data_IF_900119885452
#
_entry.id   IF_900119885452
#
_cell.length_a   1.000
_cell.length_b   1.000
_cell.length_c   1.000
_cell.angle_alpha   90.00
_cell.angle_beta   90.00
_cell.angle_gamma   90.00
#
_symmetry.space_group_name_H-M   'P 1'
#
loop_
_entity.id
_entity.type
_entity.pdbx_description
1 polymer ?
#
# COMPACT_ATOMS: atom_id res chain seq x y z
N UNK A 1 -29.01 7.82 1.29
CA UNK A 1 -28.48 7.42 -0.66
C UNK A 1 -28.47 5.84 -0.40
N UNK A 2 -29.59 5.20 -1.43
CA UNK A 2 -29.84 4.13 -1.84
C UNK A 2 -29.06 3.30 -1.88
N UNK A 3 -28.74 1.89 -1.21
CA UNK A 3 -27.42 1.04 -1.62
C UNK A 3 -27.25 0.70 -2.95
N UNK A 4 -28.36 0.94 -4.22
CA UNK A 4 -27.84 0.62 -5.17
C UNK A 4 -27.16 1.23 -5.90
N UNK A 5 -27.86 2.56 -5.35
CA UNK A 5 -26.47 3.95 -5.68
C UNK A 5 -25.23 4.06 -5.36
N UNK A 6 -25.51 3.88 -3.65
CA UNK A 6 -23.65 3.65 -3.27
C UNK A 6 -22.94 2.66 -4.03
N UNK A 7 -23.16 1.46 -4.56
CA UNK A 7 -22.85 0.72 -5.46
C UNK A 7 -22.48 0.96 -7.01
N UNK A 8 -23.71 2.03 -7.22
CA UNK A 8 -22.93 2.42 -8.79
C UNK A 8 -21.84 3.10 -8.48
N UNK A 9 -21.74 4.44 -7.55
CA UNK A 9 -20.79 5.11 -7.15
C UNK A 9 -19.15 4.58 -7.15
N UNK A 10 -19.15 3.34 -6.11
CA UNK A 10 -17.85 2.64 -6.11
C UNK A 10 -17.74 2.05 -7.02
N UNK A 11 -18.10 1.38 -7.97
CA UNK A 11 -17.63 0.37 -8.88
C UNK A 11 -17.09 1.87 -10.05
N UNK A 12 -18.01 3.09 -10.39
CA UNK A 12 -17.64 3.88 -11.01
C UNK A 12 -16.14 4.57 -10.52
N UNK A 13 -16.04 4.98 -8.90
CA UNK A 13 -14.33 5.23 -8.41
C UNK A 13 -13.66 4.61 -8.46
N UNK A 14 -13.65 2.86 -8.52
CA UNK A 14 -13.10 1.94 -9.01
C UNK A 14 -12.54 1.36 -10.36
N UNK A 15 -12.98 2.10 -11.38
CA UNK A 15 -12.84 1.90 -12.87
C UNK A 15 -13.26 0.85 -13.36
N UNK A 16 -14.51 0.26 -12.69
CA UNK A 16 -14.55 -1.10 -12.83
C UNK A 16 -16.38 -0.94 -13.94
N UNK A 17 -17.10 0.04 -13.92
CA UNK A 17 -17.80 0.30 -14.82
C UNK A 17 -17.50 1.59 -15.76
N UNK A 18 -16.18 2.39 -15.60
CA UNK A 18 -15.96 3.36 -16.45
C UNK A 18 -14.06 3.17 -16.53
N UNK A 19 -13.69 3.09 -17.52
CA UNK A 19 -12.47 2.43 -17.71
C UNK A 19 -11.43 3.45 -17.84
N UNK A 20 -10.14 3.19 -17.74
CA UNK A 20 -9.29 4.99 -17.70
C UNK A 20 -7.94 4.47 -18.60
N UNK A 21 -7.29 4.75 -18.36
CA UNK A 21 -5.65 4.48 -18.32
C UNK A 21 -4.82 3.78 -16.99
N UNK A 22 -3.92 3.04 -17.25
CA UNK A 22 -2.98 2.79 -16.16
C UNK A 22 -2.79 3.18 -14.81
N UNK A 23 -2.24 4.59 -15.23
CA UNK A 23 -1.90 5.53 -14.20
C UNK A 23 -2.91 5.99 -13.55
N UNK A 24 -3.80 6.27 -13.85
CA UNK A 24 -5.30 7.08 -13.34
C UNK A 24 -6.10 5.68 -12.53
N UNK A 25 -6.28 4.56 -13.14
CA UNK A 25 -6.77 3.25 -12.12
C UNK A 25 -5.89 3.04 -11.26
N UNK A 26 -4.38 2.95 -11.29
CA UNK A 26 -3.25 2.49 -10.16
C UNK A 26 -3.89 3.48 -8.51
N UNK A 27 -3.47 5.03 -9.17
CA UNK A 27 -3.61 6.14 -8.60
C UNK A 27 -4.75 6.09 -7.35
N UNK A 28 -6.01 5.56 -8.51
CA UNK A 28 -7.29 6.12 -7.45
C UNK A 28 -7.44 4.69 -6.73
N UNK A 29 -7.43 3.39 -6.95
CA UNK A 29 -7.26 2.54 -6.11
C UNK A 29 -6.13 2.72 -5.05
N UNK A 30 -5.43 3.51 -5.05
CA UNK A 30 -4.12 3.94 -4.28
C UNK A 30 -2.92 2.68 -3.95
N UNK A 31 -3.16 1.68 -4.24
CA UNK A 31 -2.18 0.40 -4.13
C UNK A 31 -2.64 -0.63 -4.53
N UNK A 32 -2.01 -1.57 -5.45
CA UNK A 32 -2.33 -2.80 -5.99
C UNK A 32 -1.56 -4.40 -5.04
N UNK A 33 -2.74 -4.77 -4.26
CA UNK A 33 -1.90 -6.02 -3.01
C UNK A 33 -1.29 -6.93 -4.16
N UNK A 34 0.10 -6.98 -4.18
CA UNK A 34 0.84 -7.65 -4.97
C UNK A 34 1.88 -8.57 -4.17
N UNK A 35 0.88 -9.21 -3.03
CA UNK A 35 1.10 -10.59 -2.61
C UNK A 35 1.90 -11.99 -3.62
N UNK A 36 0.61 -11.86 -4.44
CA UNK A 36 0.76 -12.82 -5.67
C UNK A 36 0.67 -11.80 -7.08
N UNK A 37 1.76 -11.46 -7.86
CA UNK A 37 1.76 -10.49 -8.75
C UNK A 37 0.82 -10.56 -10.00
N UNK A 38 0.66 -11.68 -9.80
CA UNK A 38 0.07 -11.66 -11.16
C UNK A 38 -2.16 -11.07 -10.55
N UNK A 39 -2.28 -11.22 -9.45
CA UNK A 39 -3.63 -10.63 -9.09
C UNK A 39 -3.58 -9.07 -9.06
N UNK A 40 -2.18 -8.45 -8.87
CA UNK A 40 -2.13 -6.83 -9.06
C UNK A 40 -2.15 -6.63 -10.60
N UNK A 41 -1.90 -7.61 -11.25
CA UNK A 41 -1.74 -7.37 -12.87
C UNK A 41 -3.27 -7.75 -13.34
N UNK A 42 -4.34 -8.69 -12.91
CA UNK A 42 -5.75 -8.63 -13.42
C UNK A 42 -6.24 -7.76 -12.71
N UNK A 43 -6.11 -7.20 -11.65
CA UNK A 43 -6.85 -6.05 -10.83
C UNK A 43 -7.04 -4.49 -11.75
N UNK A 44 -5.47 -4.41 -12.18
CA UNK A 44 -5.14 -3.82 -12.63
C UNK A 44 -5.94 -3.46 -14.56
N UNK A 45 -5.89 -4.45 -15.01
CA UNK A 45 -6.10 -4.98 -16.32
C UNK A 45 -7.48 -4.48 -16.37
N UNK A 46 -8.51 -5.05 -15.35
CA UNK A 46 -9.73 -4.73 -15.21
C UNK A 46 -10.56 -3.33 -15.41
N UNK A 47 -9.74 -2.25 -14.81
CA UNK A 47 -9.65 -0.91 -14.58
C UNK A 47 -9.32 -0.15 -15.60
N UNK A 48 -8.20 -1.27 -16.64
CA UNK A 48 -7.78 -0.08 -17.99
C UNK A 48 -8.49 -0.36 -19.16
N UNK A 49 -8.72 0.90 -19.98
CA UNK A 49 -9.34 0.58 -21.51
C UNK A 49 -8.37 -0.45 -22.46
N UNK A 50 -7.38 -0.40 -21.85
CA UNK A 50 -5.93 -0.89 -23.48
C UNK A 50 -4.93 -1.40 -22.22
N UNK A 51 -3.50 -1.28 -23.14
CA UNK A 51 -2.23 -2.62 -22.42
C UNK A 51 -1.30 -1.96 -21.58
N UNK A 52 -1.22 -0.50 -21.44
CA UNK A 52 -1.04 0.40 -20.67
C UNK A 52 -0.71 0.02 -19.27
N UNK A 53 -1.13 -1.15 -18.67
CA UNK A 53 -1.71 -1.75 -17.31
C UNK A 53 0.41 -2.73 -17.22
N UNK A 54 0.81 -3.01 -18.47
CA UNK A 54 1.93 -3.85 -18.43
C UNK A 54 3.02 -3.07 -18.36
N UNK A 55 3.34 -1.71 -19.43
CA UNK A 55 3.82 -0.54 -18.82
C UNK A 55 4.26 -0.06 -17.87
N UNK A 56 3.02 0.20 -17.22
CA UNK A 56 3.20 0.86 -15.54
C UNK A 56 3.49 -0.26 -14.55
N UNK A 57 3.05 -1.56 -14.49
CA UNK A 57 3.62 -2.76 -13.92
C UNK A 57 5.18 -2.98 -13.56
N UNK A 58 5.97 -2.50 -14.92
CA UNK A 58 6.96 -2.51 -15.38
C UNK A 58 7.81 -1.42 -14.32
N UNK A 59 6.97 0.14 -14.27
CA UNK A 59 7.56 0.79 -13.78
C UNK A 59 7.15 1.19 -12.13
N UNK A 60 6.28 0.35 -11.91
CA UNK A 60 5.96 0.32 -10.58
C UNK A 60 6.85 0.00 -9.21
N UNK A 61 6.44 0.33 -8.38
CA UNK A 61 7.06 0.35 -7.13
C UNK A 61 6.38 -0.79 -6.40
N UNK A 62 7.16 -2.09 -5.91
CA UNK A 62 6.78 -3.33 -5.44
C UNK A 62 7.26 -2.57 -3.75
N UNK A 63 6.52 -2.59 -2.70
CA UNK A 63 6.47 -2.04 -1.03
C UNK A 63 6.16 -2.67 0.14
N UNK A 64 6.15 -2.69 1.06
CA UNK A 64 5.47 -2.34 1.75
C UNK A 64 4.62 -1.54 2.19
N UNK A 65 3.21 -1.54 1.97
CA UNK A 65 2.15 -0.68 2.17
C UNK A 65 0.95 -0.71 3.28
N UNK A 66 0.08 -0.57 2.89
CA UNK A 66 -1.79 -1.09 3.45
C UNK A 66 -1.29 -2.37 4.47
N UNK A 67 -2.00 -2.12 5.54
CA UNK A 67 -1.43 -3.20 6.50
C UNK A 67 -0.07 -4.12 6.49
N UNK A 68 0.53 -3.27 6.15
CA UNK A 68 2.32 -4.30 6.21
C UNK A 68 2.17 -5.05 4.59
N UNK A 69 1.01 -5.54 4.11
CA UNK A 69 1.21 -6.58 2.82
C UNK A 69 2.18 -5.92 1.82
N UNK A 70 2.50 -6.61 0.99
CA UNK A 70 3.17 -6.21 -0.73
C UNK A 70 2.04 -5.55 -1.41
N UNK A 71 2.51 -4.67 -1.73
CA UNK A 71 1.62 -3.64 -2.97
C UNK A 71 2.37 -2.86 -4.18
N UNK A 72 1.98 -2.70 -5.10
CA UNK A 72 2.69 -2.04 -6.28
C UNK A 72 1.94 -1.20 -6.04
N UNK A 73 2.67 0.53 -6.01
CA UNK A 73 2.41 1.18 -5.87
C UNK A 73 2.98 1.90 -7.13
N UNK A 74 2.38 3.74 -7.24
CA UNK A 74 2.90 4.44 -8.72
C UNK A 74 4.16 4.94 -7.49
N UNK A 75 5.39 5.22 -8.36
CA UNK A 75 6.59 5.85 -7.75
C UNK A 75 6.68 6.92 -6.99
N UNK A 76 5.55 7.87 -7.61
CA UNK A 76 5.43 9.32 -7.07
C UNK A 76 4.70 9.35 -5.47
N UNK A 77 3.67 8.19 -5.74
CA UNK A 77 2.90 7.86 -4.83
C UNK A 77 3.96 7.08 -3.02
N UNK A 78 5.10 6.62 -3.45
CA UNK A 78 5.70 6.12 -2.42
C UNK A 78 6.31 6.91 -1.33
N UNK A 79 6.45 8.07 -1.85
CA UNK A 79 6.59 8.92 -0.22
C UNK A 79 5.59 9.17 0.47
N UNK A 80 4.00 9.58 -0.26
CA UNK A 80 2.60 10.20 0.63
C UNK A 80 2.93 8.56 1.52
N UNK A 81 2.66 7.89 0.28
CA UNK A 81 2.14 6.39 1.34
C UNK A 81 2.92 5.85 2.91
N UNK A 82 4.26 6.03 2.39
CA UNK A 82 5.32 5.69 3.10
C UNK A 82 5.25 6.54 4.38
N UNK A 83 5.11 7.73 4.12
CA UNK A 83 5.26 8.52 5.46
C UNK A 83 3.61 8.75 6.14
N UNK A 84 2.69 8.72 5.35
CA UNK A 84 1.50 8.91 6.09
C UNK A 84 1.23 7.35 6.58
N UNK A 85 1.91 6.32 6.70
CA UNK A 85 1.44 5.04 7.13
C UNK A 85 2.76 4.71 8.33
N UNK A 86 4.01 5.61 8.59
CA UNK A 86 4.64 5.94 9.27
C UNK A 86 4.36 5.18 10.83
N UNK A 87 3.59 5.97 11.31
CA UNK A 87 3.17 5.99 12.98
C UNK A 87 2.57 4.35 13.05
N UNK A 88 1.79 3.42 11.98
CA UNK A 88 1.62 1.87 12.16
C UNK A 88 2.23 1.24 12.28
N UNK A 89 3.80 1.59 11.55
CA UNK A 89 4.89 1.07 11.07
C UNK A 89 5.91 0.68 12.61
N UNK A 90 5.63 2.32 13.30
CA UNK A 90 7.09 1.89 14.55
C UNK A 90 5.95 0.45 15.43
N UNK A 91 4.70 0.32 15.23
CA UNK A 91 4.06 -0.61 16.08
C UNK A 91 4.56 -1.94 15.37
N UNK A 92 4.08 -2.28 14.13
CA UNK A 92 4.48 -3.42 13.53
C UNK A 92 6.40 -3.48 13.92
N UNK A 93 7.17 -3.10 13.51
CA UNK A 93 8.68 -2.84 13.94
C UNK A 93 8.59 -4.00 14.70
N UNK A 94 7.89 -3.40 16.36
CA UNK A 94 8.33 -4.63 17.61
C UNK A 94 8.49 -6.02 17.02
N UNK A 95 7.28 -6.74 16.21
CA UNK A 95 6.73 -7.86 16.03
C UNK A 95 8.13 -8.52 14.97
N UNK A 96 8.39 -7.22 13.83
CA UNK A 96 9.15 -8.06 13.37
C UNK A 96 10.92 -7.90 13.91
N UNK A 97 11.30 -6.90 14.63
CA UNK A 97 12.65 -7.21 15.24
C UNK A 97 12.21 -7.92 16.73
N UNK A 98 11.73 -8.27 17.06
CA UNK A 98 11.95 -9.07 18.69
C UNK A 98 12.99 -9.80 19.15
N UNK A 99 13.27 -10.29 17.99
CA UNK A 99 14.66 -11.35 18.82
C UNK A 99 16.17 -10.58 18.43
N UNK A 100 15.97 -8.87 18.22
CA UNK A 100 16.95 -8.19 18.20
C UNK A 100 17.01 -7.11 19.27
N UNK A 101 18.14 -7.00 19.92
CA UNK A 101 18.10 -6.11 20.68
C UNK A 101 18.29 -4.75 19.64
N UNK A 102 17.98 -3.46 20.69
CA UNK A 102 17.97 -2.58 19.51
C UNK A 102 19.51 -1.97 18.94
N UNK A 103 20.69 -2.78 19.19
CA UNK A 103 22.07 -2.62 19.10
C UNK A 103 22.10 -3.42 17.91
N UNK A 104 21.79 -4.52 18.18
CA UNK A 104 21.69 -5.76 17.53
C UNK A 104 20.68 -5.06 16.09
N UNK A 105 19.78 -4.84 16.16
CA UNK A 105 18.74 -4.73 15.19
C UNK A 105 19.31 -3.22 14.26
N UNK A 106 19.88 -2.49 15.09
CA UNK A 106 20.72 -1.22 14.12
C UNK A 106 21.97 -1.87 13.72
N UNK A 107 23.14 -2.90 13.90
CA UNK A 107 23.95 -3.41 13.10
C UNK A 107 23.90 -4.17 12.19
N UNK A 108 22.64 -4.97 12.41
CA UNK A 108 21.76 -5.87 11.21
C UNK A 108 21.46 -5.38 10.08
N UNK A 109 20.96 -4.35 10.24
CA UNK A 109 19.96 -3.37 9.31
C UNK A 109 21.30 -2.27 8.87
N UNK A 110 22.45 -2.11 9.37
CA UNK A 110 23.56 -1.15 8.56
C UNK A 110 24.45 -2.12 7.57
N UNK A 111 24.50 -3.16 8.20
CA UNK A 111 25.06 -4.20 7.60
C UNK A 111 24.51 -4.81 6.71
N UNK A 112 23.27 -4.79 6.24
CA UNK A 112 22.20 -5.09 5.18
C UNK A 112 21.96 -4.14 3.99
N UNK A 113 22.14 -2.64 4.42
CA UNK A 113 21.92 -1.98 3.99
C UNK A 113 23.22 -1.32 3.08
N UNK A 114 24.39 -1.47 3.64
CA UNK A 114 25.68 -1.63 2.87
C UNK A 114 26.03 -2.57 2.02
N UNK A 115 25.85 -4.22 2.17
CA UNK A 115 25.56 -4.96 0.99
C UNK A 115 24.81 -4.27 0.02
N UNK A 116 23.53 -4.02 0.14
CA UNK A 116 22.81 -3.37 -0.78
C UNK A 116 23.32 -2.34 -1.39
N UNK A 117 24.40 -1.37 -0.96
CA UNK A 117 24.42 -0.28 -1.82
C UNK A 117 25.62 -0.92 -2.26
N UNK A 118 26.83 -1.86 -2.31
CA UNK A 118 27.28 -3.01 -2.90
C UNK A 118 26.95 -3.34 -3.99
N UNK A 119 25.55 -3.50 -3.89
CA UNK A 119 25.01 -4.62 -5.51
C UNK A 119 24.57 -5.95 -4.68
N UNK A 120 24.95 -6.16 -3.46
CA UNK A 120 24.46 -7.65 -3.33
C UNK A 120 22.92 -7.49 -2.85
N UNK A 121 22.37 -8.35 -3.61
CA UNK A 121 20.95 -7.88 -3.40
C UNK A 121 20.15 -9.30 -3.17
N UNK A 122 20.28 -10.47 -3.44
CA UNK A 122 19.90 -12.13 -3.04
C UNK A 122 19.78 -12.00 -1.57
N UNK A 123 18.46 -12.56 -1.04
CA UNK A 123 18.54 -12.71 0.46
C UNK A 123 20.12 -13.69 0.85
N UNK A 124 19.87 -15.04 0.07
CA UNK A 124 20.62 -15.82 0.46
C UNK A 124 22.83 -15.57 0.63
N UNK A 125 22.64 -14.46 -0.83
CA UNK A 125 23.70 -13.99 -0.46
C UNK A 125 23.94 -13.12 0.26
N UNK A 126 23.09 -12.14 0.75
CA UNK A 126 23.18 -11.20 1.86
C UNK A 126 23.50 -12.00 3.23
N UNK A 127 22.62 -13.18 3.66
CA UNK A 127 22.93 -14.29 4.07
C UNK A 127 24.46 -14.74 4.80
N UNK A 128 24.87 -15.15 3.65
CA UNK A 128 26.10 -15.31 3.31
C UNK A 128 27.39 -14.53 3.87
N UNK A 129 27.02 -13.40 3.66
CA UNK A 129 27.81 -12.44 4.03
C UNK A 129 27.82 -11.91 5.33
N UNK A 130 26.64 -11.43 5.82
CA UNK A 130 26.73 -11.50 7.12
C UNK A 130 27.24 -12.59 7.82
N UNK A 131 26.90 -13.78 8.06
CA UNK A 131 27.69 -14.81 8.42
C UNK A 131 28.75 -14.79 8.46
N UNK A 132 30.01 -14.13 7.10
CA UNK A 132 30.88 -14.07 6.79
C UNK A 132 31.78 -12.83 7.71
N UNK A 133 30.92 -11.80 7.81
CA UNK A 133 31.25 -10.50 8.61
C UNK A 133 31.56 -11.25 10.22
N UNK A 134 31.03 -12.53 10.68
CA UNK A 134 31.20 -12.49 12.31
C UNK A 134 30.16 -12.64 13.06
N UNK A 135 28.77 -12.00 12.59
CA UNK A 135 27.58 -12.38 12.75
C UNK A 135 27.33 -13.22 13.27
N UNK A 136 26.15 -13.46 14.63
CA UNK A 136 25.18 -14.94 14.85
C UNK A 136 24.75 -14.93 13.61
N UNK A 137 24.38 -16.50 13.70
CA UNK A 137 24.40 -17.21 12.50
C UNK A 137 22.74 -17.21 12.76
N UNK A 138 21.98 -17.63 13.40
CA UNK A 138 20.66 -17.83 13.84
C UNK A 138 20.21 -16.22 13.57
N UNK A 139 20.46 -15.15 14.05
CA UNK A 139 20.07 -13.79 13.80
C UNK A 139 20.00 -13.59 12.51
N UNK A 140 21.35 -14.07 11.63
CA UNK A 140 21.70 -14.02 10.46
C UNK A 140 20.49 -14.94 9.42
N UNK A 141 19.79 -15.90 10.00
CA UNK A 141 19.10 -16.75 9.16
C UNK A 141 17.76 -15.93 9.65
N UNK A 142 17.27 -15.37 10.84
CA UNK A 142 16.29 -14.52 10.95
C UNK A 142 16.18 -13.09 10.49
N UNK A 143 17.00 -12.66 9.82
CA UNK A 143 17.28 -11.08 9.55
C UNK A 143 17.10 -11.24 8.16
N UNK A 144 17.28 -12.68 7.14
CA UNK A 144 17.03 -12.69 6.11
C UNK A 144 16.04 -13.73 5.51
N UNK A 145 14.98 -13.77 6.46
CA UNK A 145 13.78 -14.58 6.95
C UNK A 145 12.79 -14.40 5.39
N UNK A 146 12.26 -15.05 4.63
CA UNK A 146 11.42 -14.59 3.47
C UNK A 146 9.81 -13.56 4.06
N UNK A 147 9.43 -14.46 5.52
CA UNK A 147 8.16 -13.77 5.88
C UNK A 147 8.19 -12.25 6.52
N UNK A 148 8.93 -12.37 7.39
CA UNK A 148 9.14 -11.06 8.49
C UNK A 148 11.20 -10.62 8.32
N UNK A 149 11.70 -11.14 9.54
CA UNK A 149 13.03 -10.40 9.26
C UNK A 149 13.45 -8.84 9.05
N UNK A 150 14.65 -9.00 8.73
CA UNK A 150 14.97 -7.59 8.24
C UNK A 150 14.67 -6.37 7.44
N UNK A 151 14.20 -7.29 6.75
CA UNK A 151 14.27 -7.10 5.17
C UNK A 151 12.59 -5.97 5.10
N UNK A 152 11.66 -6.60 6.00
CA UNK A 152 10.55 -6.35 6.46
C UNK A 152 10.80 -4.59 7.08
N UNK A 153 11.60 -4.63 7.91
CA UNK A 153 11.71 -3.64 8.80
C UNK A 153 12.51 -2.30 7.85
N UNK A 154 13.17 -2.74 7.07
CA UNK A 154 13.94 -2.21 6.25
C UNK A 154 13.16 -1.14 5.16
N UNK A 155 12.61 -2.15 4.82
CA UNK A 155 11.36 -2.15 3.32
C UNK A 155 10.22 -0.62 4.36
N UNK A 156 9.12 -1.14 5.29
CA UNK A 156 8.78 -0.54 5.75
C UNK A 156 9.22 1.17 6.22
N UNK A 157 10.54 1.49 6.56
CA UNK A 157 11.31 2.74 6.75
C UNK A 157 11.59 3.38 5.93
N UNK A 158 11.12 2.88 4.47
CA UNK A 158 11.35 3.49 3.31
C UNK A 158 12.63 3.23 3.01
N UNK A 159 13.86 2.18 3.41
CA UNK A 159 15.33 2.24 3.10
C UNK A 159 15.83 1.39 1.87
N UNK A 160 14.79 0.27 1.40
CA UNK A 160 14.95 -0.19 0.77
C UNK A 160 13.44 -0.83 -0.44
N UNK A 161 13.39 -1.35 -1.75
CA UNK A 161 11.75 -1.92 -2.04
C UNK A 161 12.65 -3.08 -2.82
N UNK A 162 11.68 -3.54 -3.45
CA UNK A 162 11.80 -4.74 -4.37
C UNK A 162 12.72 -4.48 -6.01
N UNK A 163 13.34 -4.82 -6.55
CA UNK A 163 14.47 -4.52 -7.56
C UNK A 163 12.61 -4.11 -8.70
N UNK A 164 12.00 -4.81 -9.15
CA UNK A 164 10.94 -4.29 -9.67
C UNK A 164 9.65 -5.57 -9.60
N UNK A 165 8.51 -4.74 -9.71
CA UNK A 165 7.30 -5.83 -9.57
C UNK A 165 7.40 -7.28 -9.63
N UNK A 166 7.99 -8.09 -10.26
CA UNK A 166 8.31 -9.47 -10.39
C UNK A 166 9.83 -9.76 -9.63
N UNK A 167 10.43 -9.11 -8.80
CA UNK A 167 11.46 -9.43 -8.26
C UNK A 167 11.73 -9.96 -6.66
N UNK A 168 12.07 -10.77 -6.53
CA UNK A 168 12.07 -11.22 -4.83
C UNK A 168 13.15 -10.69 -4.12
N UNK A 169 14.70 -9.99 -4.78
CA UNK A 169 15.55 -9.38 -4.48
C UNK A 169 15.30 -7.56 -4.24
N UNK A 170 16.02 -6.95 -3.49
CA UNK A 170 15.72 -6.02 -3.09
C UNK A 170 16.41 -5.00 -3.45
N UNK A 171 16.53 -3.72 -3.30
CA UNK A 171 17.16 -2.54 -4.19
C UNK A 171 17.54 -1.19 -2.47
N UNK A 172 18.69 -1.29 -2.59
CA UNK A 172 18.90 0.12 -1.95
C UNK A 172 18.19 1.41 -2.51
N UNK A 173 17.22 1.70 -1.68
CA UNK A 173 16.28 2.99 -2.06
C UNK A 173 15.60 3.54 -1.38
N UNK A 174 16.58 4.59 -0.51
CA UNK A 174 16.23 5.53 0.80
C UNK A 174 15.47 6.39 0.59
N UNK A 175 14.56 6.61 1.07
CA UNK A 175 13.90 8.16 1.28
C UNK A 175 14.03 8.70 2.18
N UNK A 176 13.65 10.00 2.31
CA UNK A 176 13.69 10.86 3.56
C UNK A 176 11.89 11.26 3.60
N UNK A 177 11.49 10.77 5.06
CA UNK A 177 10.18 11.00 5.03
C UNK A 177 9.55 12.14 5.18
N UNK A 178 8.30 13.11 4.62
CA UNK A 178 7.90 14.31 5.21
C UNK A 178 7.69 14.42 6.61
N UNK A 179 7.96 15.60 6.86
CA UNK A 179 8.19 16.31 8.27
C UNK A 179 6.38 16.19 9.00
N UNK A 180 5.69 16.73 7.89
CA UNK A 180 4.17 16.74 8.43
C UNK A 180 3.30 15.51 7.72
N UNK A 181 3.34 14.52 9.11
CA UNK A 181 2.46 12.96 8.77
C UNK A 181 1.26 12.92 8.74
N UNK A 182 0.63 13.99 9.88
CA UNK A 182 -0.58 14.71 9.86
C UNK A 182 -1.57 14.84 8.12
N UNK A 183 -0.31 16.28 7.27
CA UNK A 183 -1.00 16.38 6.05
C UNK A 183 -0.80 15.34 5.15
N UNK A 184 0.33 14.51 5.58
CA UNK A 184 -0.18 12.63 4.61
C UNK A 184 -1.06 11.99 4.94
N UNK A 185 -1.50 12.14 5.88
CA UNK A 185 -3.05 11.23 6.35
C UNK A 185 -3.83 12.02 5.85
N UNK A 186 -4.11 13.04 5.93
CA UNK A 186 -5.29 13.85 5.08
C UNK A 186 -4.89 13.69 4.08
N UNK A 187 -4.12 13.60 3.20
CA UNK A 187 -3.67 13.67 1.71
C UNK A 187 -4.29 12.09 1.32
N UNK A 188 -3.84 10.97 1.95
CA UNK A 188 -3.76 9.66 1.59
C UNK A 188 -5.73 9.25 2.11
N UNK A 189 -6.43 9.86 2.58
CA UNK A 189 -7.62 10.16 3.55
C UNK A 189 -8.48 10.70 2.09
N UNK A 190 -8.11 11.51 1.98
CA UNK A 190 -8.63 12.29 0.77
C UNK A 190 -8.86 11.48 -0.55
N UNK A 191 -7.57 10.88 -0.81
CA UNK A 191 -7.74 10.11 -2.39
C UNK A 191 -8.60 8.57 -1.94
N UNK A 192 -8.53 8.01 -0.92
CA UNK A 192 -9.39 7.22 -0.78
C UNK A 192 -10.47 7.20 -0.95
N UNK A 193 -10.98 8.14 -0.35
CA UNK A 193 -12.59 9.00 -0.55
C UNK A 193 -12.89 9.04 -2.16
N UNK A 194 -12.25 9.89 -2.80
CA UNK A 194 -12.08 10.05 -4.41
C UNK A 194 -11.78 8.48 -4.66
N UNK A 195 -11.30 7.36 -4.38
CA UNK A 195 -11.42 5.96 -5.53
C UNK A 195 -12.36 5.12 -4.78
N UNK A 196 -12.67 5.52 -3.16
CA UNK A 196 -13.63 4.12 -2.83
C UNK A 196 -14.92 4.59 -1.98
N UNK A 197 -15.24 6.16 -1.72
CA UNK A 197 -16.35 6.65 -1.43
C UNK A 197 -17.87 6.02 -2.45
N UNK A 198 -18.28 6.31 -1.40
CA UNK A 198 -19.01 6.56 -0.35
C UNK A 198 -18.86 5.30 0.45
N UNK A 199 -18.06 5.30 1.82
CA UNK A 199 -17.50 4.33 2.27
C UNK A 199 -17.90 4.93 3.90
N UNK A 200 -18.22 3.89 5.00
CA UNK A 200 -18.52 3.93 6.20
C UNK A 200 -16.96 4.27 6.76
N UNK A 201 -17.51 4.76 8.17
CA UNK A 201 -15.67 4.51 9.15
C UNK A 201 -15.47 3.20 8.98
N UNK A 202 -16.14 1.89 8.94
CA UNK A 202 -15.40 0.24 9.45
C UNK A 202 -15.04 0.13 8.17
N UNK A 203 -15.54 0.33 6.80
CA UNK A 203 -14.35 0.07 5.49
C UNK A 203 -13.22 0.54 5.71
N UNK A 204 -13.13 2.34 5.75
CA UNK A 204 -11.83 2.91 5.91
C UNK A 204 -11.00 2.41 6.91
N UNK A 205 -11.49 1.67 8.47
CA UNK A 205 -11.11 1.54 9.37
C UNK A 205 -10.18 0.02 9.02
N UNK A 206 -10.62 -0.68 8.27
CA UNK A 206 -10.17 -2.20 7.74
C UNK A 206 -8.95 -1.74 6.84
N UNK A 207 -9.53 -0.88 5.17
CA UNK A 207 -8.66 -0.72 4.69
C UNK A 207 -7.22 -0.07 4.99
N UNK A 208 -7.08 0.67 6.15
CA UNK A 208 -6.04 1.67 6.24
C UNK A 208 -5.45 0.64 7.62
N UNK A 209 -6.10 0.22 8.53
CA UNK A 209 -5.79 -0.77 9.79
C UNK A 209 -5.83 0.38 10.91
N UNK A 210 -6.22 1.74 10.40
CA UNK A 210 -6.33 2.43 11.46
C UNK A 210 -7.64 2.42 13.02
N UNK A 211 -7.58 3.04 13.95
CA UNK A 211 -8.86 3.00 14.99
C UNK A 211 -9.51 4.28 13.70
N UNK A 212 -11.23 4.02 13.93
CA UNK A 212 -12.42 4.45 13.46
C UNK A 212 -11.99 6.18 14.38
N UNK A 213 -11.38 6.26 15.59
CA UNK A 213 -11.96 7.32 16.33
C UNK A 213 -10.26 8.32 15.44
N UNK A 214 -9.42 7.86 14.98
CA UNK A 214 -7.84 8.51 13.94
C UNK A 214 -8.51 8.50 12.67
N UNK A 215 -9.26 7.93 12.12
CA UNK A 215 -9.88 8.24 11.14
C UNK A 215 -11.09 9.55 10.85
N UNK A 216 -12.15 9.61 12.17
CA UNK A 216 -13.05 10.26 12.25
C UNK A 216 -12.26 12.22 12.47
N UNK A 217 -10.63 11.52 13.27
CA UNK A 217 -10.06 13.16 13.13
C UNK A 217 -9.39 13.35 11.79
N UNK A 218 -9.15 12.63 11.27
CA UNK A 218 -8.74 13.10 9.60
C UNK A 218 -9.88 13.18 9.04
N UNK A 219 -10.56 12.72 8.85
CA UNK A 219 -11.93 13.21 8.39
C UNK A 219 -12.78 14.69 8.20
N UNK A 220 -12.56 15.03 9.71
CA UNK A 220 -13.06 16.27 10.16
C UNK A 220 -12.09 17.56 9.78
N UNK A 221 -10.97 17.13 9.31
CA UNK A 221 -9.88 18.14 8.69
C UNK A 221 -10.21 18.10 7.24
N UNK A 222 -10.89 17.18 6.40
CA UNK A 222 -10.86 17.50 5.20
C UNK A 222 -12.01 18.45 4.62
N UNK A 223 -11.83 19.31 3.95
CA UNK A 223 -13.10 19.82 3.34
C UNK A 223 -13.73 18.87 1.99
N UNK A 224 -15.24 19.47 2.13
CA UNK A 224 -16.13 19.32 1.42
C UNK A 224 -16.44 17.79 1.79
N UNK A 225 -16.32 17.22 2.73
CA UNK A 225 -16.76 15.83 3.10
C UNK A 225 -18.31 15.87 3.18
N UNK A 226 -18.91 14.64 2.36
CA UNK A 226 -20.39 14.97 2.49
C UNK A 226 -20.50 13.87 3.68
N UNK A 227 -21.48 13.68 4.11
CA UNK A 227 -22.09 12.55 5.26
C UNK A 227 -23.74 12.30 4.59
N UNK A 228 -23.97 11.32 4.60
CA UNK A 228 -25.22 10.54 4.23
C UNK A 228 -25.57 9.67 5.14
N UNK A 229 -27.19 9.16 5.15
CA UNK A 229 -27.60 7.48 5.77
C UNK A 229 -27.57 6.95 4.24
N UNK A 230 -26.67 5.91 4.75
CA UNK A 230 -27.08 4.21 3.60
C UNK A 230 -27.19 3.18 4.77
N UNK A 231 -29.04 2.98 4.77
CA UNK A 231 -29.74 1.66 5.24
C UNK A 231 -29.09 1.84 6.47
N UNK A 232 -29.44 3.09 7.52
CA UNK A 232 -28.83 2.78 8.94
C UNK A 232 -27.60 3.17 9.21
N UNK A 233 -26.57 3.12 8.08
CA UNK A 233 -25.46 3.63 8.39
C UNK A 233 -24.49 4.83 7.92
N UNK A 234 -24.28 5.44 8.54
CA UNK A 234 -23.19 6.91 7.83
C UNK A 234 -21.92 6.54 7.03
N UNK A 235 -22.40 7.11 6.14
CA UNK A 235 -21.26 6.95 4.40
C UNK A 235 -20.69 7.85 4.75
N UNK A 236 -19.23 8.51 4.43
CA UNK A 236 -18.95 9.53 3.74
C UNK A 236 -18.24 9.58 2.21
N UNK A 237 -18.53 10.46 1.79
CA UNK A 237 -18.20 10.85 0.35
C UNK A 237 -17.34 11.78 -0.11
N UNK A 238 -16.80 12.69 -1.15
CA UNK A 238 -16.95 14.05 -1.41
C UNK A 238 -17.91 14.42 -2.22
N UNK A 239 -17.94 15.38 -2.59
CA UNK A 239 -19.09 16.29 -3.46
C UNK A 239 -18.59 15.55 -4.98
N UNK A 240 -19.62 15.31 -5.90
CA UNK A 240 -18.95 15.59 -7.33
C UNK A 240 -20.12 16.04 -8.65
N UNK A 241 -20.08 16.40 -9.59
CA UNK A 241 -20.67 16.88 -10.32
C UNK A 241 -20.75 15.77 -11.33
N UNK A 242 -21.52 14.83 -11.50
CA UNK A 242 -22.09 13.52 -12.07
C UNK A 242 -23.32 13.80 -12.15
N UNK A 243 -23.58 14.02 -13.18
CA UNK A 243 -25.51 13.60 -13.83
C UNK A 243 -26.00 11.97 -13.56
N UNK A 244 -24.86 11.28 -13.63
CA UNK A 244 -25.52 9.58 -13.95
C UNK A 244 -24.31 9.03 -14.14
N UNK A 245 -24.58 8.20 -13.10
CA UNK A 245 -23.70 6.84 -12.75
C UNK A 245 -23.80 5.61 -13.97
N UNK A 246 -22.98 5.07 -14.57
CA UNK A 246 -23.06 4.07 -15.53
C UNK A 246 -23.74 3.10 -14.63
N UNK A 247 -24.73 2.01 -15.44
CA UNK A 247 -25.80 0.93 -14.81
C UNK A 247 -24.98 0.00 -14.26
N UNK A 248 -24.84 -0.66 -12.96
CA UNK A 248 -24.09 -2.01 -12.56
C UNK A 248 -24.69 -3.15 -13.91
N UNK A 249 -22.82 -3.26 -14.19
CA UNK A 249 -23.17 -4.67 -15.25
C UNK A 249 -23.98 -5.96 -14.15
N UNK A 250 -24.48 -6.99 -15.02
CA UNK A 250 -25.05 -8.32 -14.34
C UNK A 250 -24.34 -9.00 -13.70
N UNK A 251 -22.52 -9.08 -13.79
CA UNK A 251 -21.65 -9.56 -13.02
C UNK A 251 -20.14 -8.89 -13.00
N UNK A 252 -19.91 -8.35 -12.10
CA UNK A 252 -18.14 -7.58 -12.07
C UNK A 252 -17.01 -8.69 -11.47
N UNK A 253 -16.80 -9.50 -11.77
CA UNK A 253 -15.24 -10.18 -11.96
C UNK A 253 -14.16 -9.39 -11.10
N UNK A 254 -14.01 -10.04 -10.15
CA UNK A 254 -12.44 -9.27 -9.50
C UNK A 254 -11.47 -10.37 -9.75
N UNK A 255 -10.11 -9.87 -9.24
CA UNK A 255 -9.20 -10.74 -9.18
C UNK A 255 -9.16 -10.95 -7.45
N UNK A 256 -8.50 -12.22 -7.38
CA UNK A 256 -8.14 -12.64 -5.94
C UNK A 256 -6.99 -11.66 -5.46
N UNK A 257 -7.37 -11.06 -4.09
CA UNK A 257 -7.06 -9.67 -3.48
C UNK A 257 -7.48 -8.37 -4.03
N UNK A 258 -7.93 -8.17 -4.89
CA UNK A 258 -8.58 -6.70 -5.53
C UNK A 258 -9.10 -5.43 -4.43
N UNK A 259 -8.17 -4.81 -4.89
CA UNK A 259 -8.56 -3.86 -3.72
C UNK A 259 -9.80 -3.56 -3.51
N UNK A 260 -11.22 -3.52 -4.17
CA UNK A 260 -12.16 -3.48 -3.97
C UNK A 260 -12.55 -4.62 -2.69
N UNK A 261 -11.98 -5.73 -2.38
CA UNK A 261 -12.16 -6.92 -1.67
C UNK A 261 -11.53 -6.39 -0.05
N UNK A 262 -10.75 -5.64 -0.04
CA UNK A 262 -10.02 -5.64 0.62
C UNK A 262 -10.00 -4.78 1.36
#
# INVERSE_FOLDING_TARGET
MKEAERKRKILYHQHLTSRCDAQTAARDVLALQAQFLRHAQMSLRLRTRDDSWKQWVKQSVKTRAFRGTLHLLDAEDRLLITSALWKDYEHRKYYMARYYTPQEEQLFCNAILDLLQQGICGRRKIYTRLVAMGLDEKLCELACSSWDGLFAVLNIQGKVMFQHAASREFAYAPISLRSDLDACRKELVYRYLKGYGPVTLRDASYFFGWKKKELEAVLQKIHNVQMSDCNGSTVYELPEEIDAYPRIPTAVFLSGFDPLML
#
